data_IF_870118622239
#
_entry.id   IF_870118622239
#
_cell.length_a   1.000
_cell.length_b   1.000
_cell.length_c   1.000
_cell.angle_alpha   90.00
_cell.angle_beta   90.00
_cell.angle_gamma   90.00
#
_symmetry.space_group_name_H-M   'P 1'
#
loop_
_entity.id
_entity.type
_entity.pdbx_description
1 polymer ?
#
# COMPACT_ATOMS: atom_id res chain seq x y z
N UNK A 1 -37.29 50.32 -8.98
CA UNK A 1 -36.41 49.79 -7.60
C UNK A 1 -36.52 48.16 -7.73
N UNK A 2 -35.39 47.95 -8.79
CA UNK A 2 -35.43 46.40 -8.81
C UNK A 2 -34.45 45.69 -8.02
N UNK A 3 -34.89 45.09 -7.43
CA UNK A 3 -33.85 44.03 -6.06
C UNK A 3 -32.88 43.11 -7.02
N UNK A 4 -31.86 43.13 -7.31
CA UNK A 4 -31.07 41.95 -8.43
C UNK A 4 -30.53 41.05 -7.15
N UNK A 5 -31.25 39.76 -6.79
CA UNK A 5 -31.31 39.24 -6.23
C UNK A 5 -30.10 38.36 -6.93
N UNK A 6 -28.29 38.04 -6.20
CA UNK A 6 -27.45 37.78 -6.26
C UNK A 6 -27.66 36.45 -6.01
N UNK A 7 -28.14 34.97 -6.80
CA UNK A 7 -27.92 33.90 -6.93
C UNK A 7 -26.26 33.23 -6.90
N UNK A 8 -25.83 33.08 -5.84
CA UNK A 8 -24.78 32.69 -5.23
C UNK A 8 -24.31 31.06 -5.55
N UNK A 9 -24.10 30.42 -6.27
CA UNK A 9 -24.33 28.89 -6.37
C UNK A 9 -23.06 27.88 -5.36
N UNK A 10 -23.88 27.30 -4.61
CA UNK A 10 -23.84 27.12 -3.36
C UNK A 10 -22.29 25.45 -4.28
N UNK A 11 -21.57 25.66 -4.39
CA UNK A 11 -20.21 24.75 -4.76
C UNK A 11 -20.30 23.44 -3.70
N UNK A 12 -21.45 22.45 -3.47
CA UNK A 12 -21.17 21.24 -2.86
C UNK A 12 -20.07 20.48 -3.76
N UNK A 13 -18.90 20.42 -2.75
CA UNK A 13 -17.53 19.89 -2.99
C UNK A 13 -17.93 18.24 -2.40
N UNK A 14 -18.27 17.18 -3.42
CA UNK A 14 -18.67 15.74 -3.01
C UNK A 14 -16.98 15.55 -2.74
N UNK A 15 -16.59 15.34 -1.64
CA UNK A 15 -15.70 14.31 -1.18
C UNK A 15 -15.93 12.89 -1.17
N UNK A 16 -15.54 12.85 -2.38
CA UNK A 16 -15.29 11.16 -2.56
C UNK A 16 -13.93 10.66 -1.64
N UNK A 17 -14.66 10.30 -0.18
CA UNK A 17 -13.95 9.74 0.52
C UNK A 17 -13.90 8.03 0.38
N UNK A 18 -12.84 7.66 0.16
CA UNK A 18 -12.51 6.25 -0.01
C UNK A 18 -13.16 5.25 0.34
N UNK A 19 -13.90 5.84 1.95
CA UNK A 19 -14.54 4.65 2.41
C UNK A 19 -13.33 4.50 3.52
N UNK A 20 -13.01 3.58 4.74
CA UNK A 20 -12.63 2.99 5.63
C UNK A 20 -12.63 1.54 5.40
N UNK A 21 -10.82 0.91 5.83
CA UNK A 21 -11.01 -0.20 6.54
C UNK A 21 -11.42 -0.87 7.42
N UNK A 22 -12.05 -2.26 7.52
CA UNK A 22 -13.09 -2.83 8.47
C UNK A 22 -11.62 -3.08 9.83
N UNK A 23 -12.24 -2.66 10.81
CA UNK A 23 -11.38 -3.26 11.96
C UNK A 23 -11.42 -4.82 12.47
N UNK A 24 -9.97 -5.44 11.72
CA UNK A 24 -10.04 -6.49 11.47
C UNK A 24 -9.22 -7.16 12.70
N UNK A 25 -9.25 -7.84 13.41
CA UNK A 25 -8.17 -9.41 14.15
C UNK A 25 -7.41 -9.78 13.26
N UNK A 26 -6.28 -9.88 13.40
CA UNK A 26 -5.05 -9.88 12.36
C UNK A 26 -4.22 -11.13 13.35
N UNK A 27 -3.65 -12.40 12.99
CA UNK A 27 -2.60 -12.84 13.05
C UNK A 27 -1.73 -12.74 12.58
N UNK A 28 -0.51 -11.94 13.49
CA UNK A 28 0.92 -11.94 13.02
C UNK A 28 1.20 -13.09 12.83
N UNK A 29 2.85 -13.14 11.73
CA UNK A 29 3.37 -14.18 11.70
C UNK A 29 4.37 -14.73 12.79
N UNK A 30 4.55 -14.19 14.18
CA UNK A 30 5.17 -14.48 15.35
C UNK A 30 3.57 -15.29 16.30
N UNK A 31 2.79 -15.24 15.72
CA UNK A 31 1.42 -16.05 16.34
C UNK A 31 0.59 -14.75 17.07
N UNK A 32 0.86 -14.03 17.22
CA UNK A 32 0.04 -12.91 18.47
C UNK A 32 -1.18 -12.95 17.16
N UNK A 33 -1.37 -12.11 17.98
CA UNK A 33 -2.91 -11.26 17.89
C UNK A 33 -3.11 -9.63 17.98
N UNK A 34 -3.59 -8.64 16.76
CA UNK A 34 -3.63 -7.18 17.00
C UNK A 34 -4.78 -6.94 16.50
N UNK A 35 -5.16 -6.09 16.78
CA UNK A 35 -6.82 -5.28 15.69
C UNK A 35 -5.78 -3.93 14.80
N UNK A 36 -6.40 -4.15 13.65
CA UNK A 36 -5.91 -3.46 12.56
C UNK A 36 -5.22 -2.24 13.36
N UNK A 37 -6.76 -1.15 14.07
CA UNK A 37 -6.97 0.08 14.22
C UNK A 37 -5.71 0.35 15.68
N UNK A 38 -5.60 -0.85 16.35
CA UNK A 38 -4.57 -0.55 17.13
C UNK A 38 -3.16 -0.16 16.66
N UNK A 39 -2.88 -0.73 15.71
CA UNK A 39 -1.47 -0.47 14.89
C UNK A 39 -1.38 1.01 14.19
N UNK A 40 -2.58 1.17 13.41
CA UNK A 40 -3.06 2.66 12.59
C UNK A 40 -2.90 3.93 13.90
N UNK A 41 -2.92 3.92 15.52
CA UNK A 41 -2.41 4.43 16.13
C UNK A 41 -1.14 4.90 16.03
N UNK A 42 -0.23 4.37 15.50
CA UNK A 42 1.34 4.59 15.76
C UNK A 42 1.54 5.64 14.44
N UNK A 43 0.87 5.55 13.42
CA UNK A 43 0.72 6.56 11.80
C UNK A 43 0.45 5.74 11.11
N UNK A 44 0.58 6.52 9.76
CA UNK A 44 -0.36 6.14 8.87
C UNK A 44 0.40 4.52 7.90
N UNK A 45 -0.52 3.75 7.34
CA UNK A 45 0.21 2.38 7.11
C UNK A 45 0.00 2.38 5.93
N UNK A 46 0.57 1.56 5.06
CA UNK A 46 0.41 0.59 4.01
C UNK A 46 0.37 -1.17 4.56
N UNK A 47 -1.27 -1.38 3.98
CA UNK A 47 -1.59 -2.13 4.01
C UNK A 47 -1.71 -3.73 2.64
N UNK A 48 -0.32 -4.33 2.32
CA UNK A 48 -0.30 -5.26 1.26
C UNK A 48 -0.76 -6.18 1.42
N UNK A 49 -1.21 -7.03 0.18
CA UNK A 49 -2.07 -8.21 -0.04
C UNK A 49 -0.85 -9.10 -0.42
N UNK A 50 -0.49 -10.13 -0.58
CA UNK A 50 0.52 -10.99 -0.81
C UNK A 50 0.61 -12.54 -0.82
N UNK A 51 1.64 -13.42 -1.69
CA UNK A 51 1.83 -15.09 -1.28
C UNK A 51 2.89 -15.29 -1.80
N UNK A 52 3.68 -16.18 -1.44
CA UNK A 52 4.57 -16.70 -1.45
C UNK A 52 4.79 -17.17 -3.13
N UNK A 53 3.86 -17.51 -3.83
CA UNK A 53 3.95 -17.84 -5.65
C UNK A 53 3.64 -16.24 -6.38
N UNK A 54 3.22 -15.60 -5.49
CA UNK A 54 3.04 -14.14 -6.20
C UNK A 54 4.11 -13.62 -6.67
N UNK A 55 4.97 -13.62 -8.11
CA UNK A 55 6.22 -13.14 -8.15
C UNK A 55 6.18 -11.39 -8.52
N UNK A 56 4.82 -10.92 -8.82
CA UNK A 56 4.64 -9.12 -8.73
C UNK A 56 4.88 -9.10 -7.24
N UNK A 57 3.79 -9.58 -6.79
CA UNK A 57 3.98 -9.50 -4.96
C UNK A 57 5.52 -9.45 -4.01
N UNK A 58 6.04 -9.98 -4.50
CA UNK A 58 7.61 -10.42 -4.20
C UNK A 58 8.43 -9.05 -4.75
N UNK A 59 8.41 -9.03 -6.01
CA UNK A 59 8.98 -7.16 -6.81
C UNK A 59 8.79 -6.43 -5.90
N UNK A 60 7.67 -6.01 -5.30
CA UNK A 60 6.79 -5.17 -4.93
C UNK A 60 7.33 -4.76 -3.73
N UNK A 61 7.13 -6.08 -2.53
CA UNK A 61 7.28 -6.27 -1.29
C UNK A 61 9.00 -5.35 -1.02
N UNK A 62 10.06 -5.50 -1.79
CA UNK A 62 11.58 -4.70 -1.88
C UNK A 62 11.19 -3.53 -1.47
N UNK A 63 10.46 -2.73 -2.27
CA UNK A 63 10.29 -1.39 -2.34
C UNK A 63 9.79 -0.62 -1.43
N UNK A 64 8.20 -1.55 -1.15
CA UNK A 64 7.82 -1.72 0.55
C UNK A 64 8.42 -1.83 1.90
N UNK A 65 9.63 -2.07 2.08
CA UNK A 65 10.83 -2.53 2.91
C UNK A 65 11.45 -1.02 2.78
N UNK A 66 11.98 -1.01 1.46
CA UNK A 66 12.52 0.56 1.59
C UNK A 66 11.84 1.33 2.19
N UNK A 67 10.55 1.49 1.99
CA UNK A 67 9.88 2.65 2.37
C UNK A 67 9.32 2.52 3.92
N UNK A 68 9.41 1.46 4.79
CA UNK A 68 9.27 0.76 5.79
C UNK A 68 10.52 1.46 6.45
N UNK A 69 11.66 0.91 6.07
CA UNK A 69 12.69 1.65 7.03
C UNK A 69 12.80 3.12 6.58
N UNK A 70 12.86 3.45 5.42
CA UNK A 70 13.18 5.10 5.00
C UNK A 70 12.14 5.97 5.46
N UNK A 71 11.37 5.71 6.03
CA UNK A 71 9.96 6.55 6.75
C UNK A 71 9.73 6.30 7.79
N UNK A 72 10.33 5.05 8.56
CA UNK A 72 10.07 5.00 10.02
C UNK A 72 9.59 5.98 11.01
N UNK A 73 10.65 6.84 10.99
CA UNK A 73 10.89 7.99 12.18
C UNK A 73 10.04 8.98 11.61
N UNK A 74 8.93 8.90 10.59
CA UNK A 74 7.45 9.75 10.68
C UNK A 74 6.39 9.00 11.17
N UNK A 75 6.99 7.47 11.52
CA UNK A 75 5.31 6.80 12.17
C UNK A 75 5.01 6.09 11.10
N UNK A 76 5.28 6.25 9.85
CA UNK A 76 5.00 5.08 8.66
C UNK A 76 5.38 3.63 8.94
N UNK A 77 4.41 3.06 8.87
CA UNK A 77 4.48 1.41 8.77
C UNK A 77 3.89 1.11 7.46
N UNK A 78 4.71 -0.19 7.47
CA UNK A 78 4.17 -1.26 6.40
C UNK A 78 3.54 -2.52 7.21
N UNK A 79 2.65 -3.03 6.45
CA UNK A 79 1.79 -4.50 7.08
C UNK A 79 1.21 -5.34 6.29
N UNK A 80 2.26 -6.32 5.86
CA UNK A 80 2.07 -6.84 4.52
C UNK A 80 0.92 -8.72 5.22
N UNK A 81 0.21 -8.86 4.41
CA UNK A 81 -0.82 -9.89 4.92
C UNK A 81 -0.66 -10.69 3.82
N UNK A 82 -0.15 -12.04 4.60
CA UNK A 82 -0.12 -13.01 3.37
C UNK A 82 -0.88 -14.30 3.49
N UNK A 83 -2.02 -14.37 2.16
CA UNK A 83 -2.61 -15.38 1.72
C UNK A 83 -2.57 -16.64 1.39
N UNK A 84 -1.45 -16.91 2.15
CA UNK A 84 -0.70 -18.26 1.74
C UNK A 84 -1.50 -19.66 2.76
N UNK A 85 -1.75 -20.59 1.93
CA UNK A 85 -2.44 -22.02 2.62
C UNK A 85 -2.22 -22.29 4.18
N UNK A 86 -2.69 -22.38 5.22
CA UNK A 86 -2.15 -23.31 6.44
C UNK A 86 -0.28 -24.23 5.82
N UNK A 87 -0.61 -25.13 4.63
CA UNK A 87 0.68 -25.98 4.70
C UNK A 87 1.63 -24.98 4.55
N UNK A 88 1.45 -23.74 3.83
CA UNK A 88 2.80 -23.14 3.27
C UNK A 88 3.64 -22.32 4.66
N UNK A 89 2.92 -22.21 5.70
CA UNK A 89 3.51 -21.47 6.73
C UNK A 89 4.91 -21.65 6.76
N UNK A 90 5.74 -22.54 6.79
CA UNK A 90 7.44 -22.74 6.86
C UNK A 90 7.96 -22.44 5.87
N UNK A 91 7.03 -21.67 4.42
CA UNK A 91 8.00 -21.11 3.72
C UNK A 91 7.54 -19.88 3.74
N UNK A 92 6.85 -19.30 4.32
CA UNK A 92 6.45 -17.61 4.79
C UNK A 92 7.24 -17.40 5.45
N UNK A 93 8.13 -17.84 6.47
CA UNK A 93 8.05 -17.79 7.89
C UNK A 93 9.70 -17.66 6.59
N UNK A 94 10.35 -18.43 6.37
CA UNK A 94 11.75 -18.49 5.43
C UNK A 94 11.77 -17.61 4.74
N UNK A 95 10.50 -17.16 3.49
CA UNK A 95 11.13 -16.19 2.54
C UNK A 95 11.04 -14.99 3.48
N UNK A 96 10.16 -14.16 4.70
CA UNK A 96 10.52 -12.87 5.20
C UNK A 96 11.43 -13.10 5.56
N UNK A 97 12.33 -14.15 5.97
CA UNK A 97 13.29 -14.23 7.20
C UNK A 97 14.87 -14.09 6.26
N UNK A 98 14.70 -14.77 5.28
CA UNK A 98 15.65 -14.76 3.79
C UNK A 98 15.70 -13.66 3.15
N UNK A 99 14.69 -12.60 3.27
CA UNK A 99 14.50 -11.53 2.44
C UNK A 99 15.51 -10.15 3.68
N UNK A 100 15.48 -10.07 4.88
CA UNK A 100 15.38 -9.48 6.15
C UNK A 100 14.15 -8.55 6.09
N UNK A 101 12.88 -8.88 5.55
CA UNK A 101 11.96 -7.48 5.95
C UNK A 101 11.98 -7.57 7.23
N UNK A 102 12.07 -6.06 6.80
CA UNK A 102 11.49 -5.53 8.68
C UNK A 102 10.25 -4.53 8.82
N UNK A 103 9.38 -5.06 8.21
CA UNK A 103 7.82 -4.12 8.12
C UNK A 103 6.75 -5.58 9.04
N UNK A 104 5.86 -5.65 9.66
CA UNK A 104 4.96 -6.22 9.51
C UNK A 104 4.37 -7.31 8.83
N UNK A 105 4.27 -8.43 9.54
CA UNK A 105 3.63 -9.86 8.65
C UNK A 105 2.64 -10.34 9.35
N UNK A 106 1.33 -10.19 9.13
CA UNK A 106 0.20 -11.04 9.01
C UNK A 106 0.09 -12.01 8.27
N UNK A 107 -0.46 -13.26 9.00
CA UNK A 107 -1.47 -13.91 7.79
C UNK A 107 -3.12 -14.35 7.94
N UNK A 108 -3.23 -14.64 6.93
CA UNK A 108 -5.05 -14.91 6.44
C UNK A 108 -5.13 -16.11 5.74
N UNK A 109 -5.16 -17.08 6.18
CA UNK A 109 -4.87 -18.64 5.29
C UNK A 109 -6.00 -18.92 4.99
N UNK A 110 -7.08 -18.51 5.01
CA UNK A 110 -8.73 -18.34 5.04
C UNK A 110 -9.33 -17.56 3.84
N UNK A 111 -8.41 -16.49 3.56
CA UNK A 111 -8.77 -14.85 3.27
C UNK A 111 -9.77 -14.29 3.32
N UNK A 112 -9.74 -14.53 4.47
CA UNK A 112 -11.16 -13.76 5.66
C UNK A 112 -10.82 -12.16 5.99
N UNK A 113 -9.76 -12.25 6.08
CA UNK A 113 -9.37 -10.49 6.17
C UNK A 113 -9.24 -9.95 4.44
N UNK A 114 -8.66 -10.35 3.72
CA UNK A 114 -8.54 -9.79 2.25
C UNK A 114 -10.56 -10.07 1.45
N UNK A 115 -11.14 -10.75 2.16
CA UNK A 115 -12.48 -10.76 2.05
C UNK A 115 -13.49 -9.49 2.27
N UNK A 116 -13.15 -9.18 3.89
CA UNK A 116 -13.52 -7.86 4.43
C UNK A 116 -13.19 -6.73 3.96
N UNK A 117 -11.81 -6.74 3.27
CA UNK A 117 -10.98 -5.93 2.97
C UNK A 117 -11.28 -5.00 1.12
N UNK A 118 -11.74 -5.89 1.29
CA UNK A 118 -12.66 -6.48 -0.50
C UNK A 118 -12.18 -6.70 -1.87
N UNK A 119 -10.55 -6.79 -1.30
CA UNK A 119 -9.59 -7.39 -2.05
C UNK A 119 -9.50 -8.90 -2.64
N UNK A 120 -9.31 -8.06 -4.68
CA UNK A 120 -9.91 -9.71 -5.72
C UNK A 120 -8.77 -10.06 -6.17
N UNK A 121 -7.43 -9.50 -6.20
CA UNK A 121 -6.06 -9.85 -6.59
C UNK A 121 -5.24 -9.28 -5.63
N UNK A 122 -3.81 -10.19 -6.00
CA UNK A 122 -2.77 -9.61 -5.32
C UNK A 122 -1.73 -9.19 -6.41
N UNK A 123 -0.73 -8.28 -6.14
CA UNK A 123 -0.90 -7.41 -5.18
C UNK A 123 -1.92 -6.43 -4.83
N UNK A 124 -2.03 -6.07 -3.34
CA UNK A 124 -3.47 -5.00 -3.76
C UNK A 124 -2.44 -4.10 -3.01
N UNK A 125 -2.42 -3.24 -2.88
CA UNK A 125 -1.61 -2.53 -1.68
C UNK A 125 -2.59 -1.36 -1.41
N UNK A 126 -2.89 -0.94 -0.03
CA UNK A 126 -3.74 0.25 0.27
C UNK A 126 -3.11 1.03 1.29
N UNK A 127 -3.11 2.42 1.26
CA UNK A 127 -2.16 3.24 1.86
C UNK A 127 -4.00 4.02 3.19
N UNK A 128 -3.83 3.78 4.29
CA UNK A 128 -4.60 4.21 5.19
C UNK A 128 -4.08 5.42 6.25
N UNK A 129 -4.82 5.92 6.35
CA UNK A 129 -4.66 6.65 7.61
C UNK A 129 -4.94 6.19 9.14
N UNK A 130 -4.00 7.19 9.78
CA UNK A 130 -4.92 6.72 10.98
C UNK A 130 -5.76 6.54 11.81
N UNK A 131 -7.02 7.06 11.46
CA UNK A 131 -8.63 6.31 11.27
C UNK A 131 -9.13 5.75 10.82
N UNK A 132 -8.21 5.03 9.75
CA UNK A 132 -8.75 3.86 8.89
C UNK A 132 -8.86 4.57 7.80
N UNK A 133 -9.20 6.01 7.10
CA UNK A 133 -9.59 6.02 6.06
C UNK A 133 -8.39 5.82 4.89
N UNK A 134 -9.08 5.29 3.87
CA UNK A 134 -8.29 4.90 2.70
C UNK A 134 -8.05 6.38 1.50
N UNK A 135 -6.54 6.41 1.71
CA UNK A 135 -5.56 7.72 1.12
C UNK A 135 -5.59 6.88 -0.66
N UNK A 136 -5.29 5.53 -0.67
CA UNK A 136 -4.74 5.31 -1.61
C UNK A 136 -4.82 3.56 -2.07
N UNK A 137 -5.48 2.97 -3.08
CA UNK A 137 -5.25 1.51 -3.38
C UNK A 137 -5.25 1.45 -4.97
N UNK A 138 -3.95 0.66 -5.10
CA UNK A 138 -3.79 -0.26 -5.73
C UNK A 138 -3.91 -1.86 -6.00
N UNK A 139 -3.94 -1.91 -7.16
CA UNK A 139 -4.27 -3.43 -7.55
C UNK A 139 -2.99 -3.57 -8.51
N UNK A 140 -2.35 -4.89 -8.52
CA UNK A 140 -1.36 -5.27 -9.19
C UNK A 140 -0.24 -4.46 -9.18
N UNK A 141 1.05 -4.62 -9.65
CA UNK A 141 2.19 -4.54 -9.57
C UNK A 141 2.84 -4.51 -11.10
N UNK A 142 3.81 -3.56 -11.80
CA UNK A 142 4.31 -3.60 -12.83
C UNK A 142 5.52 -2.68 -12.21
N UNK A 143 7.17 -2.94 -13.11
CA UNK A 143 8.14 -1.52 -12.51
C UNK A 143 7.42 -0.50 -13.15
N UNK A 144 7.71 0.31 -11.86
CA UNK A 144 7.18 1.63 -12.00
C UNK A 144 6.56 2.14 -10.90
N UNK A 145 5.49 1.24 -11.09
CA UNK A 145 4.30 1.53 -9.72
C UNK A 145 4.94 1.98 -8.33
N UNK A 146 5.93 1.45 -8.19
CA UNK A 146 6.68 1.86 -6.91
C UNK A 146 6.99 3.81 -6.45
N UNK A 147 7.22 3.98 -8.33
CA UNK A 147 7.19 5.53 -7.99
C UNK A 147 6.07 6.34 -7.31
N UNK A 148 4.55 5.54 -8.25
CA UNK A 148 3.33 6.15 -7.85
C UNK A 148 3.03 6.16 -6.50
N UNK A 149 3.04 4.70 -6.05
CA UNK A 149 3.32 4.11 -4.54
C UNK A 149 3.59 5.33 -3.61
N UNK A 150 5.19 5.77 -4.02
CA UNK A 150 6.04 6.53 -3.40
C UNK A 150 5.54 7.99 -3.06
N UNK A 151 4.55 8.54 -4.45
CA UNK A 151 4.28 9.56 -4.96
C UNK A 151 3.09 10.00 -3.35
N UNK A 152 2.33 8.83 -3.73
CA UNK A 152 1.36 8.66 -2.94
C UNK A 152 1.26 8.96 -0.96
N UNK A 153 2.27 8.41 -0.58
CA UNK A 153 2.93 8.50 0.86
C UNK A 153 3.53 9.81 0.74
N UNK A 154 4.31 10.54 0.04
CA UNK A 154 4.87 11.45 0.34
C UNK A 154 4.01 13.32 -0.02
N UNK A 155 2.85 13.15 -0.82
CA UNK A 155 1.65 13.86 -1.01
C UNK A 155 0.60 13.34 0.51
N UNK A 156 0.48 12.09 1.01
CA UNK A 156 0.17 12.34 2.71
C UNK A 156 0.63 12.74 3.40
N UNK A 157 2.01 12.64 3.43
CA UNK A 157 2.59 13.46 4.32
C UNK A 157 2.94 15.00 4.43
N UNK A 158 2.92 15.45 2.90
CA UNK A 158 2.61 17.06 2.67
C UNK A 158 1.47 17.68 3.37
N UNK A 159 0.76 17.20 3.01
CA UNK A 159 -0.78 17.53 3.60
C UNK A 159 -1.32 17.16 5.22
N UNK A 160 -0.26 16.09 5.96
CA UNK A 160 -0.52 16.13 6.93
C UNK A 160 0.17 16.89 7.71
N UNK A 161 1.41 17.71 7.17
CA UNK A 161 1.99 18.17 7.75
C UNK A 161 3.36 17.60 8.51
N UNK A 162 3.64 16.22 7.73
CA UNK A 162 4.77 14.77 8.50
C UNK A 162 6.14 15.25 7.65
N UNK A 163 7.29 16.22 8.25
CA UNK A 163 8.42 16.23 7.67
C UNK A 163 9.09 15.28 7.52
N UNK A 164 9.29 15.00 6.71
CA UNK A 164 10.03 13.72 5.93
C UNK A 164 11.49 14.18 4.90
N UNK A 165 12.49 13.02 4.90
CA UNK A 165 13.47 12.59 4.04
C UNK A 165 13.24 12.25 2.96
N UNK A 166 13.12 13.12 1.68
CA UNK A 166 13.63 12.37 0.57
C UNK A 166 14.09 11.16 -0.07
N UNK A 167 13.32 10.41 -0.72
CA UNK A 167 13.47 9.04 -1.03
C UNK A 167 13.78 9.05 -2.48
N UNK A 168 15.13 8.75 -2.93
CA UNK A 168 15.56 8.70 -4.47
C UNK A 168 15.32 7.05 -4.59
N UNK A 169 14.52 6.61 -5.39
CA UNK A 169 14.49 5.09 -6.04
C UNK A 169 15.20 4.46 -7.31
N UNK A 170 16.00 5.76 -7.34
CA UNK A 170 17.08 5.54 -8.39
C UNK A 170 16.15 5.58 -9.73
N UNK A 171 16.94 5.78 -11.22
CA UNK A 171 16.39 5.33 -12.35
C UNK A 171 16.02 4.22 -12.77
N UNK A 172 15.19 3.40 -13.09
CA UNK A 172 15.14 2.08 -13.50
C UNK A 172 15.60 2.29 -14.56
N UNK A 173 16.67 1.70 -14.99
CA UNK A 173 17.50 1.37 -16.40
C UNK A 173 16.25 1.12 -17.55
N UNK A 174 15.37 1.89 -17.45
CA UNK A 174 14.30 1.54 -18.96
C UNK A 174 15.52 2.16 -20.23
N UNK A 175 16.05 0.32 -20.74
CA UNK A 175 16.56 0.36 -22.44
C UNK A 175 15.55 0.28 -22.55
N UNK A 176 15.06 1.44 -23.54
CA UNK A 176 14.07 1.28 -24.04
C UNK A 176 15.30 0.96 -25.58
N UNK A 177 15.18 -0.29 -25.84
CA UNK A 177 15.57 -0.70 -26.90
C UNK A 177 14.11 -0.21 -28.36
N UNK A 178 14.58 0.68 -28.74
CA UNK A 178 13.80 1.32 -30.09
C UNK A 178 14.47 0.24 -31.34
N UNK A 179 13.73 -0.92 -31.48
CA UNK A 179 13.55 -1.27 -32.30
C UNK A 179 13.13 -0.55 -33.47
N UNK A 180 13.90 -0.29 -34.11
CA UNK A 180 13.52 0.36 -35.37
C UNK A 180 13.19 -1.03 -36.31
N UNK A 181 12.01 -1.03 -36.36
CA UNK A 181 11.49 -1.97 -37.47
C UNK A 181 11.67 -1.07 -38.71
N UNK A 182 12.42 -1.60 -39.24
CA UNK A 182 12.55 -1.04 -41.12
C UNK A 182 11.39 -1.75 -41.78
N UNK A 183 10.79 -1.35 -42.30
CA UNK A 183 9.88 -2.40 -43.35
C UNK A 183 10.56 -1.64 -44.66
N UNK A 184 11.20 -2.28 -45.29
CA UNK A 184 11.17 -2.17 -46.87
C UNK A 184 10.39 -2.89 -47.37
N UNK A 185 9.74 -2.22 -48.61
CA UNK A 185 8.61 -2.42 -49.55
C UNK A 185 9.14 -3.27 -50.63
#
# INVERSE_FOLDING_TARGET
>A
MIRKILLIPLMVTILWGQGKVPNVRLKMLDGKYAKLYDLLKDGPMIIDFWATWCEPCKKQMHYLNKFHKHFKDTGFRVLAINTDTPKSMGKVKSYVRSKKFEFMVAVDPNNQVMKKMRVKLMPTTILVDTDGSIIYRHQGYLPGDEKDILVHITEYFDKAGISYKELDLGQSKNKNKKDKVEIDF
#
